data_IF_223844648416
#
_entry.id   IF_223844648416
#
_cell.length_a   1.000
_cell.length_b   1.000
_cell.length_c   1.000
_cell.angle_alpha   90.00
_cell.angle_beta   90.00
_cell.angle_gamma   90.00
#
_symmetry.space_group_name_H-M   'P 1'
#
loop_
_entity.id
_entity.type
_entity.pdbx_description
1 polymer ?
#
# COMPACT_ATOMS: atom_id res chain seq x y z
N UNK A 1 8.19 3.79 24.13
CA UNK A 1 7.44 3.19 23.11
C UNK A 1 8.54 2.22 21.99
N UNK A 2 7.99 1.19 21.93
CA UNK A 2 9.10 0.41 21.57
C UNK A 2 8.88 0.89 19.55
N UNK A 3 10.06 0.99 18.88
CA UNK A 3 9.51 0.97 17.43
C UNK A 3 9.30 0.26 16.37
N UNK A 4 7.58 -0.03 16.17
CA UNK A 4 6.83 -0.83 15.71
C UNK A 4 7.06 -0.30 13.89
N UNK A 5 7.45 -1.11 13.34
CA UNK A 5 7.61 -1.07 11.68
C UNK A 5 6.48 -1.72 11.30
N UNK A 6 5.68 -0.45 10.38
CA UNK A 6 4.75 -0.25 9.36
C UNK A 6 4.95 -1.91 8.64
N UNK A 7 4.82 -2.63 8.12
CA UNK A 7 4.86 -3.64 6.83
C UNK A 7 4.31 -2.95 5.56
N UNK A 8 4.83 -2.28 4.91
CA UNK A 8 4.56 -2.14 3.76
C UNK A 8 5.06 -3.15 2.97
N UNK A 9 4.34 -4.23 2.14
CA UNK A 9 4.93 -5.65 1.77
C UNK A 9 4.89 -4.72 -0.20
N UNK A 10 6.51 -4.67 -0.62
CA UNK A 10 6.53 -4.20 -2.12
C UNK A 10 6.98 -5.66 -2.71
N UNK A 11 6.26 -5.90 -4.26
CA UNK A 11 6.76 -6.92 -4.82
C UNK A 11 7.05 -6.37 -6.11
N UNK A 12 8.74 -6.79 -5.95
CA UNK A 12 9.06 -5.95 -7.45
C UNK A 12 9.39 -7.19 -8.29
N UNK A 13 8.83 -6.87 -10.06
CA UNK A 13 9.12 -7.48 -10.74
C UNK A 13 10.67 -6.83 -11.75
N UNK A 14 11.20 -7.82 -11.71
CA UNK A 14 11.92 -7.41 -13.33
C UNK A 14 11.88 -7.83 -14.28
N UNK A 15 12.04 -7.02 -15.07
CA UNK A 15 11.71 -7.28 -16.58
C UNK A 15 13.30 -6.62 -17.34
N UNK A 16 13.95 -7.25 -18.25
CA UNK A 16 15.00 -7.04 -19.13
C UNK A 16 14.74 -6.05 -19.65
N UNK A 17 15.06 -4.78 -20.32
CA UNK A 17 14.79 -3.76 -20.75
C UNK A 17 13.86 -2.71 -20.59
N UNK A 18 12.92 -3.00 -19.64
CA UNK A 18 11.54 -1.89 -19.08
C UNK A 18 12.41 -1.44 -17.68
N UNK A 19 10.95 0.02 -17.68
CA UNK A 19 11.07 0.20 -15.80
C UNK A 19 10.71 -0.57 -15.17
N UNK A 20 11.22 -1.42 -13.69
CA UNK A 20 10.85 -1.99 -13.07
C UNK A 20 9.37 -1.58 -12.61
N UNK A 21 8.56 -2.94 -12.75
CA UNK A 21 6.75 -2.78 -11.75
C UNK A 21 6.95 -2.67 -10.68
N UNK A 22 6.64 -2.29 -10.01
CA UNK A 22 6.35 -2.52 -8.59
C UNK A 22 4.55 -2.66 -8.31
N UNK A 23 4.18 -3.73 -7.63
CA UNK A 23 2.68 -4.02 -6.91
C UNK A 23 3.20 -3.38 -5.80
N UNK A 24 2.13 -2.43 -5.33
CA UNK A 24 2.32 -1.62 -4.01
C UNK A 24 0.48 -1.78 -3.85
N UNK A 25 0.07 -2.52 -2.55
CA UNK A 25 -0.84 -2.61 -1.67
C UNK A 25 -1.40 -1.36 -0.70
N UNK A 26 -2.41 -0.91 -0.63
CA UNK A 26 -3.02 0.27 0.03
C UNK A 26 -4.35 -0.10 1.09
N UNK A 27 -3.77 0.14 2.13
CA UNK A 27 -5.56 0.06 2.89
C UNK A 27 -5.72 1.63 3.78
N UNK A 28 -5.12 2.56 3.16
CA UNK A 28 -5.62 3.84 3.97
C UNK A 28 -5.89 4.99 2.33
N UNK A 29 -5.22 5.74 2.99
CA UNK A 29 -6.06 7.46 2.31
C UNK A 29 -5.43 7.30 0.89
N UNK A 30 -4.45 6.58 0.46
CA UNK A 30 -3.63 6.34 -0.80
C UNK A 30 -5.42 5.40 -2.19
N UNK A 31 -6.12 4.90 -1.12
CA UNK A 31 -7.16 4.11 -1.94
C UNK A 31 -8.09 5.25 -2.65
N UNK A 32 -8.87 4.59 -3.70
CA UNK A 32 -9.35 5.33 -4.46
C UNK A 32 -10.72 5.76 -3.50
N UNK A 33 -10.72 7.77 -3.84
CA UNK A 33 -11.92 8.36 -3.23
C UNK A 33 -11.17 8.83 -1.98
N UNK A 34 -10.05 8.32 -1.57
CA UNK A 34 -9.64 9.17 -0.48
C UNK A 34 -8.52 10.34 -0.80
N UNK A 35 -8.23 11.44 0.51
CA UNK A 35 -7.72 12.22 0.01
C UNK A 35 -6.24 12.41 -0.49
N UNK A 36 -5.44 11.19 -0.25
CA UNK A 36 -4.24 11.17 -1.21
C UNK A 36 -3.70 9.88 -2.22
N UNK A 37 -5.32 9.63 -3.03
CA UNK A 37 -5.41 8.83 -4.31
C UNK A 37 -4.56 9.58 -5.22
N UNK A 38 -5.04 10.84 -5.28
CA UNK A 38 -4.14 11.70 -6.39
C UNK A 38 -3.14 11.61 -6.41
N UNK A 39 -2.19 11.10 -5.41
CA UNK A 39 -0.88 11.22 -5.88
C UNK A 39 -0.14 10.01 -6.46
N UNK A 40 -0.96 8.72 -6.36
CA UNK A 40 -0.84 7.95 -7.46
C UNK A 40 -1.54 8.64 -9.12
N UNK A 41 -2.83 9.12 -9.10
CA UNK A 41 -3.11 9.65 -10.60
C UNK A 41 -2.58 10.62 -11.35
N UNK A 42 -1.60 11.72 -10.49
CA UNK A 42 -0.98 12.28 -10.84
C UNK A 42 0.43 11.51 -11.49
N UNK A 43 0.73 10.31 -11.12
CA UNK A 43 2.11 9.53 -11.64
C UNK A 43 1.33 8.65 -12.75
N UNK A 44 0.15 8.36 -13.06
CA UNK A 44 -0.51 7.96 -14.39
C UNK A 44 -0.49 6.51 -13.62
N UNK A 45 -0.57 5.62 -12.61
CA UNK A 45 -0.13 4.54 -11.78
C UNK A 45 -1.92 4.21 -11.88
N UNK A 46 -1.48 2.62 -11.93
CA UNK A 46 -2.94 1.96 -12.51
C UNK A 46 -3.78 1.02 -11.56
N UNK A 47 -4.90 1.62 -11.11
CA UNK A 47 -5.68 0.48 -10.19
C UNK A 47 -6.32 -0.75 -10.79
N UNK A 48 -5.74 -1.58 -10.01
CA UNK A 48 -5.83 -3.32 -10.22
C UNK A 48 -7.18 -3.62 -10.44
N UNK A 49 -6.90 -4.66 -9.29
CA UNK A 49 -8.61 -4.74 -8.37
C UNK A 49 -8.09 -4.63 -6.89
N UNK A 50 -9.39 -4.59 -5.93
CA UNK A 50 -9.65 -4.82 -4.52
C UNK A 50 -9.35 -6.06 -4.13
N UNK A 51 -8.23 -6.38 -2.98
CA UNK A 51 -7.70 -7.81 -2.56
C UNK A 51 -7.68 -7.98 -1.05
N UNK A 52 -7.25 -8.91 -0.39
CA UNK A 52 -7.30 -9.39 0.76
C UNK A 52 -6.21 -9.64 1.30
N UNK A 53 -5.43 -9.29 2.24
CA UNK A 53 -4.11 -10.07 2.94
C UNK A 53 -4.80 -11.27 2.98
N UNK A 54 -3.50 -11.90 3.79
CA UNK A 54 -3.60 -13.15 4.36
C UNK A 54 -4.30 -13.16 6.12
N UNK A 55 -4.93 -14.14 6.14
CA UNK A 55 -5.50 -14.01 7.56
C UNK A 55 -4.66 -13.60 8.61
N UNK A 56 -3.52 -13.31 8.52
CA UNK A 56 -2.32 -12.81 9.91
C UNK A 56 -2.21 -11.62 9.99
N UNK A 57 -2.47 -10.74 9.35
CA UNK A 57 -3.24 -9.35 9.82
C UNK A 57 -3.85 -8.30 10.88
N UNK A 58 -3.85 -7.67 11.95
CA UNK A 58 -4.21 -6.69 12.22
C UNK A 58 -4.37 -5.71 11.66
N UNK A 59 -5.72 -4.60 12.03
CA UNK A 59 -5.91 -3.53 11.92
C UNK A 59 -6.19 -2.00 12.97
N UNK A 60 -5.47 -1.21 12.97
CA UNK A 60 -5.33 -0.27 13.65
C UNK A 60 -5.95 1.19 13.17
N UNK A 61 -6.92 1.77 14.14
CA UNK A 61 -6.83 3.61 13.79
C UNK A 61 -5.65 4.24 14.60
N UNK A 62 -5.07 5.05 13.62
CA UNK A 62 -4.11 6.28 14.17
C UNK A 62 -4.52 7.18 14.28
N UNK A 63 -4.94 7.84 15.62
CA UNK A 63 -5.57 8.63 15.98
C UNK A 63 -7.00 9.25 15.40
N UNK A 64 -7.42 8.18 15.06
CA UNK A 64 -8.80 8.09 13.90
C UNK A 64 -8.94 8.85 12.70
N UNK A 65 -7.42 9.19 12.23
CA UNK A 65 -6.90 9.52 11.04
C UNK A 65 -6.69 8.91 9.51
N UNK A 66 -5.99 7.59 10.42
CA UNK A 66 -5.34 6.79 8.94
C UNK A 66 -5.25 5.05 10.04
N UNK A 67 -5.76 4.20 8.73
CA UNK A 67 -5.78 3.13 8.93
C UNK A 67 -4.33 2.12 8.72
N UNK A 68 -3.55 1.47 10.14
CA UNK A 68 -2.98 1.07 9.57
C UNK A 68 -2.72 -0.56 10.19
N UNK A 69 -1.57 -1.42 9.54
CA UNK A 69 -1.59 -2.57 9.64
C UNK A 69 -0.49 -3.48 10.08
N UNK A 70 -0.18 -4.25 10.81
CA UNK A 70 0.78 -5.47 11.27
C UNK A 70 0.32 -6.86 11.12
N UNK A 71 1.63 -7.84 10.90
CA UNK A 71 1.28 -8.88 10.94
C UNK A 71 1.44 -9.53 12.52
N UNK A 72 0.09 -10.34 12.60
CA UNK A 72 -0.04 -10.97 13.61
C UNK A 72 -0.59 -12.82 13.57
N UNK A 73 0.17 -13.63 13.29
CA UNK A 73 0.05 -14.75 13.59
C UNK A 73 -1.32 -15.58 13.95
N UNK A 74 -1.26 -14.69 15.47
CA UNK A 74 -2.31 -15.51 16.14
C UNK A 74 -3.58 -15.11 16.49
N UNK A 75 -3.60 -13.39 15.87
CA UNK A 75 -5.13 -12.71 15.95
C UNK A 75 -5.36 -12.14 14.89
N UNK A 76 -4.41 -12.18 13.84
CA UNK A 76 -4.91 -11.90 12.80
C UNK A 76 -6.15 -12.42 11.71
N UNK A 77 -6.75 -11.12 11.41
CA UNK A 77 -7.41 -11.09 10.14
C UNK A 77 -7.28 -10.92 8.36
N UNK A 78 -8.56 -11.02 7.82
CA UNK A 78 -8.01 -10.94 6.25
C UNK A 78 -8.62 -9.22 6.15
N UNK A 79 -7.63 -8.41 5.46
CA UNK A 79 -7.89 -7.04 5.51
C UNK A 79 -7.90 -6.50 4.50
N UNK A 80 -8.94 -6.05 3.71
CA UNK A 80 -8.64 -5.23 2.85
C UNK A 80 -7.79 -4.19 1.98
N UNK A 81 -7.82 -4.52 1.08
CA UNK A 81 -6.58 -3.64 0.07
C UNK A 81 -7.17 -3.37 -1.40
N UNK A 82 -6.46 -1.98 -1.64
CA UNK A 82 -6.74 -1.65 -3.04
C UNK A 82 -4.88 -2.42 -3.70
N UNK A 83 -4.94 -2.95 -4.33
CA UNK A 83 -3.57 -3.02 -5.81
C UNK A 83 -3.44 -2.21 -6.66
N UNK A 84 -2.11 -1.27 -6.29
CA UNK A 84 -1.46 -0.44 -7.71
C UNK A 84 -0.41 -1.25 -8.47
N UNK A 85 -0.54 -1.31 -9.36
CA UNK A 85 0.67 -1.17 -10.30
C UNK A 85 1.52 0.21 -10.28
N UNK A 86 2.57 0.21 -10.16
CA UNK A 86 3.46 1.64 -9.92
C UNK A 86 4.68 1.51 -11.07
N UNK A 87 5.60 1.94 -11.76
CA UNK A 87 6.44 2.37 -11.92
C UNK A 87 7.08 2.88 -10.85
N UNK A 88 8.65 1.84 -10.67
CA UNK A 88 9.97 1.73 -9.88
C UNK A 88 9.80 3.56 -9.30
N UNK A 89 9.82 4.27 -10.38
CA UNK A 89 10.73 5.43 -10.12
C UNK A 89 9.79 7.06 -10.01
N UNK A 90 8.11 6.25 -9.71
CA UNK A 90 7.55 6.75 -9.02
C UNK A 90 6.84 6.67 -7.59
N UNK A 91 7.69 5.34 -6.87
CA UNK A 91 7.48 5.12 -5.63
C UNK A 91 7.67 6.20 -4.53
N UNK A 92 8.93 6.78 -4.75
CA UNK A 92 9.17 8.17 -4.15
C UNK A 92 8.63 9.49 -4.08
N UNK A 93 8.17 9.95 -5.34
CA UNK A 93 7.62 10.75 -5.81
C UNK A 93 5.44 10.78 -4.76
N UNK A 94 5.31 9.24 -4.81
CA UNK A 94 4.35 9.05 -4.31
C UNK A 94 4.01 8.98 -2.39
N UNK A 95 4.92 8.63 -2.46
CA UNK A 95 5.66 8.76 -0.54
C UNK A 95 5.83 9.67 0.24
N UNK A 96 6.40 10.98 -0.49
CA UNK A 96 7.01 12.50 -0.53
C UNK A 96 5.61 13.24 -0.66
N UNK A 97 4.37 12.86 -1.18
CA UNK A 97 3.56 13.87 -1.56
C UNK A 97 1.85 14.15 -0.30
N UNK A 98 2.23 15.34 -0.11
CA UNK A 98 0.92 15.71 1.07
C UNK A 98 -0.36 15.99 0.14
#
# INVERSE_FOLDING_TARGET
MKNQKIAVRIHLKKSGGKLDEITLAVNGTLMRGLSLNKNLLDQNEEFVPESKTSSEYRMWSIQDEYPAMLRDEKEGKKIDVELWKLSSDSLLPILLSD
#
